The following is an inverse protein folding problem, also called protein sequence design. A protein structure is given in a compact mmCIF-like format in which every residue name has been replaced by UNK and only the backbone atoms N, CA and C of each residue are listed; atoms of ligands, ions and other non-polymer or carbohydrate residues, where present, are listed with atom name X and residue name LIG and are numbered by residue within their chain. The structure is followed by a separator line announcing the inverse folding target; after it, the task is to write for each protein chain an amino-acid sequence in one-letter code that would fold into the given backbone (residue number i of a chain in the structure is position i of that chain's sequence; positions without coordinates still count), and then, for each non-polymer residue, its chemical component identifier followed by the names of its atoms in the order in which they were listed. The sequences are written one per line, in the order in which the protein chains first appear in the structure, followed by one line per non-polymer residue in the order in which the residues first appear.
data_IF_804714895876
#
_entry.id   IF_804714895876
#
_cell.length_a   1.000
_cell.length_b   1.000
_cell.length_c   1.000
_cell.angle_alpha   90.00
_cell.angle_beta   90.00
_cell.angle_gamma   90.00
#
_symmetry.space_group_name_H-M   'P 1'
#
loop_
_entity.id
_entity.type
_entity.pdbx_description
1 polymer ?
#
# COMPACT_ATOMS: atom_id res chain seq x y z
N UNK A 1 63.82 -19.71 55.36
CA UNK A 1 62.61 -21.14 56.06
C UNK A 1 61.37 -20.17 54.57
N UNK A 2 60.23 -21.58 53.81
CA UNK A 2 59.86 -21.56 53.29
C UNK A 2 58.61 -19.96 53.78
N UNK A 3 58.27 -19.17 52.43
CA UNK A 3 56.60 -19.50 52.18
C UNK A 3 56.91 -18.72 50.27
N UNK A 4 55.64 -19.23 49.49
CA UNK A 4 55.03 -18.87 48.23
C UNK A 4 54.04 -17.97 48.40
N UNK A 5 54.40 -16.76 47.53
CA UNK A 5 53.14 -16.31 46.81
C UNK A 5 53.29 -16.29 45.20
N UNK A 6 52.94 -16.48 44.45
CA UNK A 6 52.94 -16.56 43.24
C UNK A 6 51.67 -15.47 43.05
N UNK A 7 52.22 -14.37 42.21
CA UNK A 7 51.59 -13.49 41.38
C UNK A 7 51.97 -13.80 39.92
N UNK A 8 51.16 -13.56 38.96
CA UNK A 8 51.01 -14.03 37.41
C UNK A 8 51.22 -12.27 36.63
N UNK A 9 52.45 -12.51 35.74
CA UNK A 9 52.43 -11.58 34.96
C UNK A 9 51.06 -11.42 34.11
N UNK A 10 50.49 -9.73 33.54
CA UNK A 10 50.17 -10.10 31.89
C UNK A 10 50.31 -8.57 31.65
N UNK A 11 50.95 -8.91 30.26
CA UNK A 11 51.28 -7.83 29.47
C UNK A 11 50.00 -6.97 29.15
N UNK A 12 49.69 -5.51 29.02
CA UNK A 12 49.19 -4.70 28.30
C UNK A 12 49.22 -5.18 26.27
N UNK A 13 48.43 -5.75 25.80
CA UNK A 13 48.58 -5.49 24.49
C UNK A 13 47.66 -4.82 23.68
N UNK A 14 48.13 -3.22 23.41
CA UNK A 14 47.25 -1.99 22.42
C UNK A 14 47.34 -2.47 21.07
N UNK A 15 46.15 -3.40 20.41
CA UNK A 15 45.16 -3.20 19.13
C UNK A 15 44.89 -2.24 18.96
N UNK A 16 45.34 -1.61 17.89
CA UNK A 16 45.19 -0.48 16.83
C UNK A 16 44.08 -0.82 16.03
N UNK A 17 42.53 -0.86 16.05
CA UNK A 17 41.72 -0.72 15.67
C UNK A 17 41.77 0.08 14.60
N UNK A 18 42.26 -0.19 13.30
CA UNK A 18 42.09 0.76 12.26
C UNK A 18 40.02 0.65 11.83
N UNK A 19 39.94 2.21 12.12
CA UNK A 19 38.31 2.21 11.76
C UNK A 19 38.02 2.27 9.93
N UNK A 20 37.42 1.35 9.73
CA UNK A 20 37.15 1.15 8.33
C UNK A 20 35.89 1.04 8.32
N UNK A 21 34.54 1.41 7.97
CA UNK A 21 33.70 1.71 7.95
C UNK A 21 32.57 2.68 8.15
N UNK A 22 33.15 4.13 7.88
CA UNK A 22 32.48 4.94 7.70
C UNK A 22 31.96 5.53 6.15
N UNK A 23 32.40 4.21 5.03
CA UNK A 23 32.50 4.94 4.03
C UNK A 23 31.94 3.75 3.25
N UNK A 24 31.54 2.69 3.52
CA UNK A 24 30.24 2.23 2.71
C UNK A 24 28.49 2.11 3.55
N UNK A 25 28.74 2.53 4.49
CA UNK A 25 27.16 3.16 5.08
C UNK A 25 27.12 4.78 4.30
N UNK A 26 27.93 5.25 3.64
CA UNK A 26 27.38 6.62 3.01
C UNK A 26 27.08 6.21 1.54
N UNK A 27 28.01 5.60 0.67
CA UNK A 27 27.55 4.90 -0.56
C UNK A 27 26.32 4.65 -0.43
N UNK A 28 26.01 3.58 0.25
CA UNK A 28 24.90 2.54 0.59
C UNK A 28 23.32 3.59 0.75
N UNK A 29 23.55 4.83 1.60
CA UNK A 29 22.90 6.09 2.00
C UNK A 29 22.88 6.83 0.74
N UNK A 30 23.72 7.12 -0.14
CA UNK A 30 23.80 7.81 -1.17
C UNK A 30 22.82 7.11 -2.67
N UNK A 31 22.89 5.85 -2.64
CA UNK A 31 22.39 5.02 -3.55
C UNK A 31 20.98 4.99 -2.83
N UNK A 32 20.34 5.10 -2.03
CA UNK A 32 19.28 4.47 -1.49
C UNK A 32 18.49 6.06 -1.46
N UNK A 33 19.38 6.87 -1.46
CA UNK A 33 18.38 8.45 -1.97
C UNK A 33 18.64 9.18 -3.32
N UNK A 34 19.37 7.92 -4.09
CA UNK A 34 19.30 7.98 -5.20
C UNK A 34 18.25 7.62 -6.52
N UNK A 35 17.70 8.57 -7.11
CA UNK A 35 16.46 8.72 -7.93
C UNK A 35 16.56 8.71 -9.54
N UNK A 36 16.38 7.47 -9.89
CA UNK A 36 16.70 7.68 -11.68
C UNK A 36 15.42 8.34 -12.46
N UNK A 37 15.03 9.07 -13.34
CA UNK A 37 14.22 9.44 -14.31
C UNK A 37 14.24 8.83 -15.62
N UNK A 38 12.79 8.30 -16.04
CA UNK A 38 12.31 7.29 -17.50
C UNK A 38 12.67 8.45 -18.22
N UNK A 39 13.73 8.50 -19.17
CA UNK A 39 13.72 9.21 -20.16
C UNK A 39 14.93 10.10 -20.28
N UNK A 40 15.23 10.14 -19.00
CA UNK A 40 16.67 10.93 -18.48
C UNK A 40 17.97 10.22 -18.29
N UNK A 41 17.69 9.69 -17.54
CA UNK A 41 18.66 8.23 -16.79
C UNK A 41 18.66 6.95 -17.33
N UNK A 42 17.15 6.64 -17.72
CA UNK A 42 16.63 5.25 -18.35
C UNK A 42 15.37 5.81 -19.73
N UNK A 43 16.59 4.78 -20.83
CA UNK A 43 16.63 4.68 -22.21
C UNK A 43 15.49 4.06 -22.41
N UNK A 44 14.63 4.46 -23.25
CA UNK A 44 13.77 3.25 -23.80
C UNK A 44 13.92 1.99 -24.54
N UNK A 45 14.59 1.74 -24.96
CA UNK A 45 15.62 0.84 -25.94
C UNK A 45 16.36 -0.20 -24.51
N UNK A 46 16.46 0.37 -23.16
CA UNK A 46 17.00 -0.26 -22.27
C UNK A 46 15.99 -1.03 -21.05
N UNK A 47 14.56 -0.72 -22.03
CA UNK A 47 13.42 -1.37 -20.80
C UNK A 47 13.28 -2.53 -21.33
N UNK A 48 13.27 -3.80 -20.04
CA UNK A 48 13.17 -5.06 -20.53
C UNK A 48 12.21 -5.68 -19.71
N UNK A 49 11.82 -5.05 -18.38
CA UNK A 49 10.69 -5.50 -17.87
C UNK A 49 10.15 -4.49 -17.08
N UNK A 50 8.37 -4.48 -17.02
CA UNK A 50 7.88 -3.24 -16.35
C UNK A 50 6.20 -4.18 -15.73
N UNK A 51 6.18 -3.79 -14.67
CA UNK A 51 4.85 -4.79 -13.30
C UNK A 51 4.27 -3.55 -12.95
N UNK A 52 2.76 -3.44 -13.09
CA UNK A 52 1.88 -2.80 -12.39
C UNK A 52 1.10 -4.22 -11.73
N UNK A 53 0.79 -3.99 -10.36
CA UNK A 53 0.22 -4.97 -10.14
C UNK A 53 -0.62 -4.39 -8.78
N UNK A 54 -1.81 -4.44 -8.89
CA UNK A 54 -3.08 -3.59 -8.12
C UNK A 54 -3.85 -4.70 -6.99
N UNK A 55 -3.87 -4.78 -5.61
CA UNK A 55 -4.34 -6.13 -4.98
C UNK A 55 -5.26 -5.74 -3.99
N UNK A 56 -6.36 -6.21 -3.65
CA UNK A 56 -6.93 -6.25 -2.23
C UNK A 56 -6.96 -7.50 -2.00
N UNK A 57 -6.44 -7.75 -0.45
CA UNK A 57 -6.77 -8.93 0.10
C UNK A 57 -7.97 -9.19 0.82
N UNK A 58 -8.60 -8.10 1.44
CA UNK A 58 -9.74 -8.42 2.26
C UNK A 58 -10.57 -9.21 1.28
N UNK A 59 -12.12 -9.30 1.75
CA UNK A 59 -13.28 -9.47 1.30
C UNK A 59 -13.70 -9.18 0.41
N UNK A 60 -14.20 -10.05 -0.61
CA UNK A 60 -14.30 -10.04 -2.19
C UNK A 60 -12.69 -9.13 -2.79
N UNK A 61 -11.67 -10.40 -2.37
CA UNK A 61 -10.71 -10.06 -2.64
C UNK A 61 -10.08 -9.96 -4.55
N UNK A 62 -9.60 -9.03 -5.26
CA UNK A 62 -9.19 -8.81 -6.11
C UNK A 62 -7.54 -8.79 -6.80
N UNK A 63 -7.38 -9.32 -7.81
CA UNK A 63 -6.01 -8.90 -8.09
C UNK A 63 -6.16 -8.72 -9.44
N UNK A 64 -5.21 -7.77 -10.25
CA UNK A 64 -4.94 -6.96 -11.04
C UNK A 64 -3.52 -7.06 -11.25
N UNK A 65 -2.81 -7.67 -12.98
CA UNK A 65 -1.48 -7.76 -12.67
C UNK A 65 -1.16 -7.01 -14.12
N UNK A 66 -0.74 -6.33 -15.14
CA UNK A 66 -0.45 -5.71 -16.12
C UNK A 66 1.38 -6.02 -15.86
N UNK A 67 1.77 -6.55 -17.07
CA UNK A 67 3.20 -6.55 -17.40
C UNK A 67 3.55 -6.56 -19.00
N UNK A 68 4.54 -5.35 -18.95
CA UNK A 68 5.45 -4.98 -20.05
C UNK A 68 6.78 -5.58 -20.40
N UNK A 69 7.10 -6.66 -21.41
CA UNK A 69 8.62 -6.95 -21.48
C UNK A 69 9.17 -7.44 -22.66
N UNK A 70 10.25 -7.54 -22.67
CA UNK A 70 11.13 -8.03 -24.15
C UNK A 70 11.13 -9.40 -23.94
N UNK A 71 11.04 -10.57 -25.22
CA UNK A 71 11.57 -11.82 -24.63
C UNK A 71 11.24 -11.91 -26.51
N UNK A 72 12.19 -12.65 -26.55
CA UNK A 72 13.36 -12.83 -28.21
C UNK A 72 12.99 -11.89 -29.03
N UNK A 73 13.57 -10.70 -28.63
CA UNK A 73 13.26 -9.69 -29.59
C UNK A 73 12.04 -9.23 -29.60
N UNK A 74 10.85 -9.65 -29.41
CA UNK A 74 9.26 -8.87 -29.10
C UNK A 74 8.83 -8.25 -28.12
N UNK A 75 8.13 -7.16 -28.29
CA UNK A 75 7.52 -6.82 -26.85
C UNK A 75 6.41 -7.35 -26.48
N UNK A 76 6.44 -7.60 -25.56
CA UNK A 76 4.49 -8.34 -24.91
C UNK A 76 4.11 -7.95 -23.82
N UNK A 77 3.09 -7.85 -24.05
CA UNK A 77 2.07 -7.52 -22.83
C UNK A 77 1.17 -8.76 -22.55
N UNK A 78 1.60 -8.61 -21.28
CA UNK A 78 0.80 -9.54 -20.24
C UNK A 78 -0.55 -9.15 -19.27
N UNK A 79 -1.47 -9.75 -19.38
CA UNK A 79 -2.67 -9.25 -18.64
C UNK A 79 -3.16 -10.58 -17.17
N UNK A 80 -3.32 -10.37 -16.48
CA UNK A 80 -3.99 -11.54 -15.43
C UNK A 80 -5.30 -10.31 -14.61
N UNK A 81 -6.20 -10.76 -14.20
CA UNK A 81 -7.25 -10.59 -13.70
C UNK A 81 -7.75 -11.69 -12.21
N UNK A 82 -7.89 -11.67 -11.15
CA UNK A 82 -8.56 -12.41 -10.40
C UNK A 82 -9.46 -11.95 -9.88
N UNK A 83 -10.79 -12.60 -9.24
CA UNK A 83 -11.59 -12.11 -8.09
C UNK A 83 -11.68 -13.54 -7.46
N UNK A 84 -11.68 -13.19 -6.02
CA UNK A 84 -12.18 -14.70 -5.04
C UNK A 84 -13.83 -13.46 -4.33
N UNK A 85 -14.53 -14.51 -4.55
CA UNK A 85 -16.15 -13.56 -4.54
C UNK A 85 -16.09 -14.16 -3.34
N UNK A 86 -16.89 -13.42 -1.97
CA UNK A 86 -18.06 -13.87 -1.12
C UNK A 86 -16.90 -14.68 -0.11
N UNK A 87 -15.57 -14.40 -0.07
CA UNK A 87 -14.02 -15.28 0.83
C UNK A 87 -13.21 -13.79 1.00
N UNK A 88 -12.71 -14.02 1.96
CA UNK A 88 -11.68 -14.01 2.36
C UNK A 88 -9.72 -13.95 2.23
N UNK A 89 -8.89 -13.19 2.15
CA UNK A 89 -7.49 -13.61 1.62
C UNK A 89 -6.95 -13.06 0.10
N UNK A 90 -5.90 -13.38 -0.32
CA UNK A 90 -5.13 -12.98 -1.49
C UNK A 90 -5.49 -13.95 -2.49
N UNK A 91 -6.00 -13.52 -3.65
CA UNK A 91 -6.72 -13.91 -4.76
C UNK A 91 -5.17 -15.29 -4.48
N UNK A 92 -5.56 -16.16 -5.15
CA UNK A 92 -4.65 -17.48 -5.99
C UNK A 92 -4.74 -17.63 -7.43
N UNK A 93 -3.85 -18.20 -8.12
CA UNK A 93 -4.27 -18.77 -9.59
C UNK A 93 -5.38 -19.56 -9.62
N UNK A 94 -5.92 -19.88 -8.96
CA UNK A 94 -7.49 -20.28 -9.09
C UNK A 94 -8.53 -19.53 -9.26
N UNK A 95 -8.44 -18.31 -8.82
CA UNK A 95 -9.06 -17.36 -8.89
C UNK A 95 -8.94 -16.44 -9.75
N UNK A 96 -8.21 -16.85 -10.89
CA UNK A 96 -8.11 -16.34 -12.79
C UNK A 96 -9.52 -16.04 -13.28
N UNK A 97 -9.89 -14.63 -13.54
CA UNK A 97 -11.36 -14.87 -14.07
C UNK A 97 -11.04 -14.07 -15.75
N UNK A 98 -9.20 -13.33 -15.86
CA UNK A 98 -8.76 -12.97 -17.29
C UNK A 98 -7.60 -13.16 -16.98
N UNK A 99 -7.05 -14.21 -18.17
CA UNK A 99 -5.41 -14.18 -18.17
C UNK A 99 -5.01 -14.01 -20.11
N UNK A 100 -4.05 -13.50 -20.34
CA UNK A 100 -3.24 -13.76 -21.82
C UNK A 100 -2.21 -12.86 -22.11
N UNK A 101 -1.24 -12.93 -23.07
CA UNK A 101 0.33 -12.75 -23.80
C UNK A 101 -0.38 -11.90 -24.99
N UNK A 102 0.05 -10.73 -25.22
CA UNK A 102 0.10 -10.20 -26.76
C UNK A 102 0.77 -9.83 -27.14
N UNK A 103 1.18 -9.95 -28.48
CA UNK A 103 2.46 -9.23 -28.99
C UNK A 103 2.33 -7.95 -29.04
N UNK A 104 3.15 -7.07 -28.61
CA UNK A 104 2.43 -5.39 -29.11
C UNK A 104 3.52 -5.21 -29.96
N UNK A 105 3.12 -4.34 -31.40
CA UNK A 105 3.93 -3.46 -32.03
C UNK A 105 4.62 -2.52 -31.30
N UNK A 106 5.67 -1.82 -32.23
CA UNK A 106 6.47 -0.64 -31.84
C UNK A 106 5.80 0.26 -31.59
N UNK A 107 4.74 0.58 -31.71
CA UNK A 107 3.66 1.54 -31.87
C UNK A 107 2.89 1.73 -30.30
N UNK A 108 2.39 0.34 -30.25
CA UNK A 108 2.00 0.48 -28.52
C UNK A 108 2.91 0.10 -27.75
N UNK A 109 4.14 -0.20 -28.05
CA UNK A 109 5.36 -0.15 -27.21
C UNK A 109 5.78 1.22 -27.19
N UNK A 110 5.76 1.95 -27.86
CA UNK A 110 5.85 3.82 -27.77
C UNK A 110 4.50 4.41 -27.02
N UNK A 111 3.56 4.42 -27.44
CA UNK A 111 2.48 4.60 -26.37
C UNK A 111 2.47 4.00 -25.05
N UNK A 112 3.22 2.52 -24.53
CA UNK A 112 3.71 2.29 -22.97
C UNK A 112 4.61 3.21 -22.40
N UNK A 113 5.88 3.35 -23.41
CA UNK A 113 7.11 3.55 -23.20
C UNK A 113 6.60 5.30 -22.69
N UNK A 114 5.88 6.49 -23.14
CA UNK A 114 5.55 7.68 -23.45
C UNK A 114 4.63 8.10 -22.38
N UNK A 115 3.69 6.98 -21.54
CA UNK A 115 3.00 7.07 -20.13
C UNK A 115 4.18 6.85 -19.22
N UNK A 116 5.20 6.52 -18.79
CA UNK A 116 6.17 5.86 -17.67
C UNK A 116 7.40 7.09 -18.14
N UNK A 117 7.16 7.80 -19.29
CA UNK A 117 8.09 8.35 -19.27
C UNK A 117 8.17 9.79 -18.27
N UNK A 118 9.19 10.13 -17.73
CA UNK A 118 9.25 11.19 -16.55
C UNK A 118 8.84 10.50 -15.52
N UNK A 119 8.67 9.41 -15.37
CA UNK A 119 8.11 8.56 -14.18
C UNK A 119 9.59 7.89 -13.73
N UNK A 120 9.59 7.59 -12.47
CA UNK A 120 11.00 7.84 -11.56
C UNK A 120 11.02 6.02 -11.11
N UNK A 121 12.37 5.68 -10.44
CA UNK A 121 12.98 4.70 -10.13
C UNK A 121 13.31 5.11 -9.30
N UNK A 122 13.09 3.92 -7.93
CA UNK A 122 14.33 4.09 -6.63
C UNK A 122 14.86 2.57 -6.37
N UNK A 123 15.73 2.82 -5.14
CA UNK A 123 16.47 1.46 -4.77
C UNK A 123 14.94 0.60 -3.91
N UNK A 124 14.77 -0.23 -4.09
CA UNK A 124 13.84 -1.17 -3.06
C UNK A 124 14.34 -0.89 -1.78
N UNK A 125 13.67 -0.38 -1.08
CA UNK A 125 13.76 -0.60 0.41
C UNK A 125 13.35 -1.44 1.28
N UNK A 126 12.48 -2.40 0.65
CA UNK A 126 12.00 -3.69 1.47
C UNK A 126 12.83 -5.22 1.03
N UNK A 127 12.39 -5.32 2.27
CA UNK A 127 13.48 -6.85 2.30
C UNK A 127 11.53 -7.81 1.63
N UNK A 128 12.00 -8.77 0.79
CA UNK A 128 10.57 -9.31 0.23
C UNK A 128 9.61 -9.80 1.27
N UNK A 129 9.61 -9.37 2.21
CA UNK A 129 8.84 -10.21 3.62
C UNK A 129 7.75 -9.10 4.26
N UNK A 130 8.02 -7.94 3.49
CA UNK A 130 7.50 -6.51 4.43
C UNK A 130 5.80 -6.80 3.55
N UNK A 131 4.84 -7.33 4.25
CA UNK A 131 3.65 -7.45 3.49
C UNK A 131 2.42 -6.17 3.03
N UNK A 132 3.25 -5.30 2.60
CA UNK A 132 2.62 -3.83 2.59
C UNK A 132 1.49 -4.08 1.19
N UNK A 133 0.72 -3.29 1.13
CA UNK A 133 -0.38 -3.33 0.42
C UNK A 133 0.13 -2.69 -0.91
N UNK A 134 -0.23 -3.06 -2.16
CA UNK A 134 -0.28 -2.63 -3.58
C UNK A 134 -0.32 -0.94 -3.68
N UNK A 135 -0.62 -0.30 -4.97
CA UNK A 135 -0.11 -1.31 -6.28
C UNK A 135 1.44 -1.18 -6.32
N UNK A 136 2.19 -2.53 -6.66
CA UNK A 136 3.44 -2.80 -7.16
C UNK A 136 3.93 -2.51 -7.95
N UNK A 137 4.59 -1.62 -8.33
CA UNK A 137 5.34 -1.10 -9.44
C UNK A 137 6.68 -0.76 -9.87
N UNK A 138 7.34 -1.81 -10.99
CA UNK A 138 8.51 -2.03 -10.93
C UNK A 138 8.92 -2.53 -12.17
N UNK A 139 10.06 -1.33 -12.78
CA UNK A 139 11.01 -1.19 -13.77
C UNK A 139 12.04 -1.72 -13.86
N UNK A 140 12.11 -2.72 -14.53
CA UNK A 140 13.88 -3.27 -15.40
C UNK A 140 14.39 -2.75 -16.53
N UNK A 141 15.55 -2.53 -16.13
CA UNK A 141 16.37 -2.52 -18.01
C UNK A 141 17.94 -3.21 -17.69
N UNK A 142 18.12 -3.24 -19.03
CA UNK A 142 19.81 -3.71 -19.06
C UNK A 142 20.87 -3.18 -18.20
N UNK A 143 20.54 -1.98 -17.78
CA UNK A 143 22.21 -1.48 -17.08
C UNK A 143 22.05 -1.63 -15.51
N UNK A 144 20.74 -1.84 -15.27
CA UNK A 144 20.43 -1.34 -13.51
C UNK A 144 21.28 -2.83 -12.14
N UNK A 145 21.42 -3.95 -12.87
CA UNK A 145 21.72 -4.61 -12.05
C UNK A 145 20.63 -5.15 -11.09
N UNK A 146 19.22 -5.15 -10.78
CA UNK A 146 18.45 -5.34 -9.97
C UNK A 146 18.98 -4.11 -8.46
N UNK A 147 19.79 -2.83 -9.07
CA UNK A 147 19.89 -1.93 -8.08
C UNK A 147 18.16 -0.98 -7.35
N UNK A 148 17.92 -0.55 -8.61
CA UNK A 148 16.74 0.85 -8.43
C UNK A 148 15.54 -0.25 -9.11
N UNK A 149 14.17 -0.69 -8.75
CA UNK A 149 13.29 -1.29 -9.29
C UNK A 149 11.74 -0.69 -8.87
N UNK A 150 11.83 -0.10 -7.49
CA UNK A 150 10.66 0.64 -7.52
C UNK A 150 9.81 1.83 -8.32
N UNK A 151 9.24 1.85 -9.02
CA UNK A 151 8.82 2.62 -10.12
C UNK A 151 7.73 3.55 -9.33
N UNK A 152 7.14 5.10 -9.45
CA UNK A 152 6.26 5.82 -9.40
C UNK A 152 6.38 6.24 -10.77
N UNK A 153 4.80 7.04 -11.44
CA UNK A 153 4.44 7.33 -12.69
C UNK A 153 4.72 9.36 -12.44
N UNK A 154 5.00 9.97 -13.43
CA UNK A 154 5.36 11.62 -12.91
C UNK A 154 4.04 12.22 -12.80
N UNK A 155 2.99 11.89 -13.02
CA UNK A 155 1.63 12.28 -12.34
C UNK A 155 0.67 10.53 -12.21
N UNK A 156 -1.11 11.70 -11.43
CA UNK A 156 -1.37 10.04 -11.60
C UNK A 156 -2.37 10.08 -12.61
N UNK A 157 -2.48 11.45 -13.46
CA UNK A 157 -2.97 11.54 -15.02
C UNK A 157 -2.30 10.28 -15.81
N UNK A 158 -0.78 10.13 -15.34
CA UNK A 158 -0.40 9.30 -16.08
C UNK A 158 -0.44 7.84 -16.11
N UNK A 159 -0.54 7.81 -14.64
CA UNK A 159 -0.87 6.19 -14.30
C UNK A 159 -2.51 5.81 -15.27
N UNK A 160 -3.54 6.63 -14.92
CA UNK A 160 -4.68 6.88 -15.16
C UNK A 160 -4.77 6.44 -16.38
N UNK A 161 -3.64 7.09 -17.55
CA UNK A 161 -3.22 6.65 -18.96
C UNK A 161 -2.75 5.09 -19.45
N UNK A 162 -2.07 5.25 -18.54
CA UNK A 162 -1.40 3.37 -18.59
C UNK A 162 -2.19 2.25 -18.06
N UNK A 163 -3.26 2.83 -17.67
CA UNK A 163 -4.29 1.55 -16.77
C UNK A 163 -5.32 1.68 -18.06
N UNK A 164 -5.69 2.66 -18.35
CA UNK A 164 -6.65 3.09 -19.88
C UNK A 164 -6.20 2.21 -21.32
N UNK A 165 -4.50 2.36 -21.72
CA UNK A 165 -3.88 2.06 -22.27
C UNK A 165 -3.83 -0.15 -22.16
N UNK A 166 -4.11 -0.62 -20.99
CA UNK A 166 -3.68 -1.82 -20.37
C UNK A 166 -5.04 -2.72 -20.91
N UNK A 167 -6.30 -2.21 -20.60
CA UNK A 167 -7.47 -2.31 -20.64
C UNK A 167 -7.44 -2.46 -22.47
N UNK A 168 -7.43 -1.36 -23.47
CA UNK A 168 -7.29 -1.14 -24.67
C UNK A 168 -6.62 -1.99 -25.54
N UNK A 169 -5.78 -2.76 -24.83
CA UNK A 169 -4.69 -3.60 -25.57
C UNK A 169 -5.74 -5.13 -25.22
N UNK A 170 -6.27 -5.24 -24.39
CA UNK A 170 -6.99 -6.68 -24.18
C UNK A 170 -7.66 -7.08 -25.54
N UNK A 171 -7.65 -7.92 -26.37
CA UNK A 171 -8.50 -8.52 -27.13
C UNK A 171 -10.14 -8.71 -26.51
N UNK A 172 -11.43 -8.52 -26.95
CA UNK A 172 -12.64 -8.48 -26.73
C UNK A 172 -13.50 -10.16 -26.95
N UNK A 173 -12.21 -11.32 -27.18
CA UNK A 173 -13.04 -12.41 -27.50
C UNK A 173 -12.50 -13.68 -26.71
N UNK A 174 -11.77 -13.29 -25.27
CA UNK A 174 -11.38 -13.87 -24.50
C UNK A 174 -12.49 -13.85 -23.20
N UNK A 175 -13.97 -13.67 -23.53
CA UNK A 175 -14.89 -13.95 -22.39
C UNK A 175 -15.84 -15.15 -22.92
N UNK A 176 -15.44 -16.13 -23.11
CA UNK A 176 -16.37 -17.68 -23.13
C UNK A 176 -17.21 -18.01 -21.42
N UNK A 177 -17.46 -17.57 -20.64
CA UNK A 177 -18.52 -18.40 -19.94
C UNK A 177 -19.87 -17.10 -19.31
N UNK A 178 -20.66 -17.72 -20.35
CA UNK A 178 -22.14 -17.04 -20.16
C UNK A 178 -22.56 -17.77 -18.84
N UNK A 179 -22.63 -16.50 -17.41
CA UNK A 179 -23.83 -16.89 -16.61
C UNK A 179 -24.61 -15.57 -16.35
N UNK A 180 -25.51 -15.39 -17.13
CA UNK A 180 -26.64 -14.04 -17.16
C UNK A 180 -26.68 -13.23 -15.52
N UNK A 181 -26.36 -12.04 -15.93
CA UNK A 181 -27.26 -10.85 -15.64
C UNK A 181 -26.17 -9.68 -15.56
N UNK A 182 -27.13 -8.54 -15.19
CA UNK A 182 -26.68 -6.96 -14.74
C UNK A 182 -26.08 -6.18 -16.01
N UNK A 183 -26.66 -5.62 -16.60
CA UNK A 183 -26.13 -4.14 -17.26
C UNK A 183 -25.39 -3.45 -15.76
N UNK A 184 -24.00 -4.01 -15.69
CA UNK A 184 -23.62 -2.80 -14.97
C UNK A 184 -22.15 -3.53 -15.57
N UNK A 185 -21.86 -1.63 -16.43
CA UNK A 185 -20.68 -1.34 -16.34
C UNK A 185 -20.36 -0.17 -15.55
N UNK A 186 -20.08 -1.00 -14.62
CA UNK A 186 -19.27 -0.63 -13.12
C UNK A 186 -18.11 0.25 -13.82
N UNK A 187 -18.16 1.88 -13.69
CA UNK A 187 -17.94 2.80 -14.17
C UNK A 187 -15.90 2.34 -13.67
N UNK A 188 -15.39 2.30 -14.63
CA UNK A 188 -13.69 3.16 -14.19
C UNK A 188 -13.61 3.92 -14.22
N UNK A 189 -14.06 4.30 -12.70
CA UNK A 189 -13.77 5.78 -12.46
C UNK A 189 -13.31 5.45 -10.75
N UNK A 190 -11.98 6.01 -10.90
CA UNK A 190 -11.08 5.65 -9.28
C UNK A 190 -12.57 6.13 -8.27
N UNK A 191 -12.37 4.59 -7.39
CA UNK A 191 -13.27 4.94 -6.07
C UNK A 191 -12.37 5.28 -4.96
N UNK A 192 -12.82 6.61 -4.04
CA UNK A 192 -11.39 7.07 -3.44
C UNK A 192 -12.05 5.87 -2.53
N UNK A 193 -10.96 5.78 -1.95
CA UNK A 193 -11.04 4.75 -0.28
C UNK A 193 -10.52 4.98 0.75
N UNK A 194 -11.30 5.49 1.72
CA UNK A 194 -10.49 5.70 3.27
C UNK A 194 -9.05 4.77 3.92
N UNK A 195 -8.51 5.57 4.41
CA UNK A 195 -7.16 4.85 5.28
C UNK A 195 -6.77 5.56 5.91
N UNK A 196 -6.47 5.06 6.93
CA UNK A 196 -5.41 5.86 8.42
C UNK A 196 -4.36 5.23 8.56
N UNK A 197 -3.66 6.06 9.14
CA UNK A 197 -2.29 5.71 8.88
C UNK A 197 -1.84 6.05 10.88
N UNK A 198 -1.57 5.09 11.76
CA UNK A 198 -1.16 5.65 13.25
C UNK A 198 0.41 4.73 12.94
N UNK A 199 1.55 5.98 13.46
CA UNK A 199 3.13 5.23 13.59
C UNK A 199 3.49 5.25 12.13
N UNK A 200 3.90 4.06 12.13
CA UNK A 200 4.18 3.10 11.04
C UNK A 200 3.56 2.21 9.78
N UNK A 201 2.24 2.09 10.52
CA UNK A 201 1.21 0.93 9.99
C UNK A 201 0.14 1.95 9.25
N UNK A 202 -0.37 1.25 8.57
CA UNK A 202 -1.23 2.13 7.54
C UNK A 202 -2.38 0.87 7.13
N UNK A 203 -3.97 1.41 7.68
CA UNK A 203 -5.07 0.47 7.54
C UNK A 203 -5.97 0.99 6.58
N UNK A 204 -7.05 0.23 5.64
CA UNK A 204 -8.11 0.76 5.02
C UNK A 204 -9.33 0.55 6.46
N UNK A 205 -9.95 1.35 5.74
CA UNK A 205 -11.39 1.49 6.75
C UNK A 205 -12.70 1.32 5.48
N UNK A 206 -13.15 0.03 6.62
CA UNK A 206 -14.47 -0.20 5.99
C UNK A 206 -15.61 0.52 6.38
N UNK A 207 -16.46 1.28 5.39
CA UNK A 207 -16.96 2.40 5.69
C UNK A 207 -18.65 1.85 5.65
N UNK A 208 -19.00 2.28 7.24
CA UNK A 208 -20.58 2.26 7.22
C UNK A 208 -21.36 2.31 6.29
N UNK A 209 -22.83 2.59 6.19
CA UNK A 209 -23.92 2.90 4.65
C UNK A 209 -24.29 3.92 5.47
N UNK A 210 -24.19 4.93 5.94
CA UNK A 210 -25.03 6.16 6.94
C UNK A 210 -24.23 7.43 7.12
N UNK A 211 -25.18 8.39 6.83
CA UNK A 211 -24.79 9.96 6.71
C UNK A 211 -23.43 10.69 7.05
N UNK A 212 -23.06 9.67 8.04
CA UNK A 212 -22.03 10.44 9.39
C UNK A 212 -20.72 10.32 8.62
N UNK A 213 -20.84 8.48 7.85
CA UNK A 213 -19.56 8.08 7.23
C UNK A 213 -19.50 9.12 5.59
N UNK A 214 -20.48 8.92 5.35
CA UNK A 214 -20.67 9.90 3.60
C UNK A 214 -20.22 11.19 4.44
N UNK A 215 -20.63 11.94 5.68
CA UNK A 215 -20.01 13.20 5.31
C UNK A 215 -18.40 13.31 5.94
N UNK A 216 -17.78 12.12 6.38
CA UNK A 216 -16.77 11.74 6.72
C UNK A 216 -15.73 11.86 5.85
N UNK A 217 -15.89 11.13 4.81
CA UNK A 217 -15.35 10.95 3.58
C UNK A 217 -15.31 12.24 2.44
N UNK A 218 -16.51 12.83 2.71
CA UNK A 218 -15.98 14.56 1.77
C UNK A 218 -15.46 15.27 2.75
N UNK A 219 -14.85 14.79 3.61
CA UNK A 219 -13.90 16.29 4.78
C UNK A 219 -12.76 15.91 4.27
N UNK A 220 -12.34 14.15 4.12
CA UNK A 220 -11.12 13.74 3.79
C UNK A 220 -11.09 13.95 1.98
N UNK A 221 -12.02 14.23 1.14
CA UNK A 221 -11.41 14.67 0.14
C UNK A 221 -10.86 15.67 0.13
N UNK A 222 -11.16 17.11 1.13
CA UNK A 222 -10.47 17.96 0.94
C UNK A 222 -9.34 18.31 1.50
N UNK A 223 -8.58 17.47 2.44
CA UNK A 223 -7.00 17.05 2.60
C UNK A 223 -7.30 16.14 4.14
N UNK A 224 -6.23 15.73 4.11
CA UNK A 224 -5.73 14.44 5.45
C UNK A 224 -6.23 15.49 6.53
N UNK A 225 -6.51 14.84 7.63
CA UNK A 225 -6.65 14.97 8.99
C UNK A 225 -5.86 14.53 9.77
N UNK A 226 -4.98 14.90 10.59
CA UNK A 226 -4.21 14.35 12.01
C UNK A 226 -4.67 14.60 12.77
N UNK A 227 -5.11 13.25 13.82
CA UNK A 227 -5.98 13.38 14.61
C UNK A 227 -4.97 13.35 16.59
N UNK A 228 -4.30 13.89 17.00
CA UNK A 228 -3.85 13.64 18.53
C UNK A 228 -5.35 12.47 19.32
N UNK A 229 -4.96 11.10 19.17
CA UNK A 229 -5.65 10.79 20.39
C UNK A 229 -5.30 10.06 21.21
N UNK A 230 -5.87 10.41 22.74
CA UNK A 230 -5.97 9.72 23.72
C UNK A 230 -6.59 8.51 24.49
N UNK A 231 -6.10 7.88 25.14
CA UNK A 231 -6.87 6.81 25.82
C UNK A 231 -7.23 7.07 26.21
N UNK A 232 -8.73 6.46 26.55
CA UNK A 232 -9.65 6.35 27.04
C UNK A 232 -10.05 5.21 27.52
N UNK A 233 -10.43 4.51 28.94
CA UNK A 233 -11.26 3.69 29.31
C UNK A 233 -10.23 2.44 29.50
N UNK A 234 -9.41 2.35 28.98
CA UNK A 234 -8.41 1.12 28.60
C UNK A 234 -9.40 0.56 27.61
N UNK A 235 -10.10 0.93 26.57
CA UNK A 235 -10.53 0.39 25.65
C UNK A 235 -11.12 1.08 24.27
N UNK A 236 -10.46 2.46 24.25
CA UNK A 236 -10.42 3.21 23.30
C UNK A 236 -9.42 4.41 23.18
N UNK A 237 -9.33 4.86 22.28
CA UNK A 237 -8.48 6.04 21.19
C UNK A 237 -9.38 7.21 20.95
N UNK A 238 -9.69 8.35 21.94
CA UNK A 238 -10.25 9.27 21.24
C UNK A 238 -9.62 10.76 21.07
N UNK A 239 -10.04 11.30 19.86
CA UNK A 239 -10.00 12.72 19.57
C UNK A 239 -10.91 13.62 19.42
N UNK A 240 -10.63 15.10 18.79
CA UNK A 240 -11.28 15.62 18.94
C UNK A 240 -11.13 15.65 16.88
N UNK A 241 -12.42 16.05 16.46
CA UNK A 241 -12.17 16.61 14.96
C UNK A 241 -12.15 18.08 14.56
N UNK A 242 -11.71 18.36 13.40
CA UNK A 242 -12.03 19.93 13.46
C UNK A 242 -13.07 20.60 12.89
N UNK A 243 -14.05 19.45 12.81
CA UNK A 243 -15.23 19.91 12.50
C UNK A 243 -16.26 18.99 12.98
N UNK A 244 -17.89 19.63 13.39
CA UNK A 244 -18.96 18.29 13.40
C UNK A 244 -19.41 17.45 11.76
N UNK A 245 -19.88 16.50 12.21
CA UNK A 245 -20.54 15.82 11.13
C UNK A 245 -21.56 15.24 11.78
N UNK A 246 -23.00 15.25 11.19
CA UNK A 246 -24.15 14.34 11.21
C UNK A 246 -24.01 13.08 12.25
N UNK A 247 -25.29 13.32 13.18
CA UNK A 247 -25.10 11.67 14.22
C UNK A 247 -26.10 10.47 13.07
N UNK A 248 -25.89 9.57 13.57
CA UNK A 248 -26.75 8.91 13.58
C UNK A 248 -26.67 7.51 14.53
N UNK A 249 -26.82 8.15 15.55
CA UNK A 249 -26.59 7.00 17.27
C UNK A 249 -27.74 5.75 16.94
N UNK A 250 -27.13 4.34 17.01
CA UNK A 250 -27.95 3.29 17.66
C UNK A 250 -26.73 2.25 18.56
N UNK A 251 -27.79 1.88 19.41
CA UNK A 251 -27.19 0.58 19.83
C UNK A 251 -26.14 -0.19 19.39
N UNK A 252 -24.76 0.04 19.87
CA UNK A 252 -23.42 -0.53 18.90
C UNK A 252 -22.68 -0.97 20.18
N UNK A 253 -23.13 -2.58 20.18
CA UNK A 253 -21.48 -3.04 21.05
C UNK A 253 -20.01 -3.33 20.20
N UNK A 254 -19.06 -1.93 20.27
CA UNK A 254 -18.08 -1.80 19.99
C UNK A 254 -16.92 -3.40 19.55
N UNK A 255 -16.57 -3.26 18.64
CA UNK A 255 -15.16 -4.62 18.76
C UNK A 255 -14.00 -3.89 18.74
N UNK A 256 -12.54 -4.50 18.56
CA UNK A 256 -11.89 -3.39 17.75
C UNK A 256 -11.21 -3.22 16.17
N UNK A 257 -11.19 -2.31 16.25
CA UNK A 257 -11.25 -1.39 14.92
C UNK A 257 -12.52 -1.16 14.79
N UNK A 258 -13.06 -0.87 15.32
CA UNK A 258 -14.50 0.01 14.87
C UNK A 258 -13.93 1.38 15.24
N UNK A 259 -14.26 2.08 14.19
CA UNK A 259 -14.19 3.73 14.29
C UNK A 259 -15.89 4.47 14.56
N UNK A 260 -15.42 5.19 15.96
CA UNK A 260 -16.87 5.55 16.12
C UNK A 260 -16.70 7.19 15.86
N UNK A 261 -17.99 7.44 15.90
CA UNK A 261 -18.34 9.38 16.14
C UNK A 261 -18.80 9.41 17.05
N UNK A 262 -18.51 10.35 17.93
CA UNK A 262 -19.18 10.36 19.71
C UNK A 262 -19.51 12.09 19.68
N UNK A 263 -20.63 12.74 19.93
CA UNK A 263 -21.04 13.82 20.02
C UNK A 263 -21.22 14.34 18.90
N UNK A 264 -20.71 13.82 17.48
CA UNK A 264 -20.88 14.81 16.08
C UNK A 264 -19.31 15.31 16.02
N UNK A 265 -18.29 15.16 16.59
CA UNK A 265 -16.75 16.06 16.75
C UNK A 265 -16.32 15.43 17.48
N UNK A 266 -15.98 14.02 17.99
CA UNK A 266 -15.28 13.38 18.51
C UNK A 266 -15.01 12.33 17.38
N UNK A 267 -14.12 11.68 17.35
CA UNK A 267 -14.04 10.45 16.41
C UNK A 267 -12.97 9.45 17.61
N UNK A 268 -13.18 8.13 17.84
CA UNK A 268 -12.72 7.00 18.19
C UNK A 268 -12.76 5.66 17.48
N UNK A 269 -11.46 5.16 17.88
CA UNK A 269 -10.96 3.96 17.71
C UNK A 269 -11.02 3.12 18.63
N UNK A 270 -11.80 1.76 18.46
CA UNK A 270 -11.74 0.94 19.86
C UNK A 270 -10.70 -0.10 19.21
N UNK A 271 -10.33 -0.44 20.63
CA UNK A 271 -9.50 -1.96 20.62
C UNK A 271 -10.07 -2.84 21.68
N UNK A 272 -11.00 -3.04 22.38
CA UNK A 272 -12.49 -3.67 23.00
C UNK A 272 -13.56 -3.32 23.12
N UNK A 273 -14.15 -3.75 23.70
CA UNK A 273 -15.56 -4.18 23.49
C UNK A 273 -16.19 -2.86 24.68
N UNK A 274 -17.10 -1.59 24.20
CA UNK A 274 -18.22 -0.92 24.79
C UNK A 274 -19.73 -1.31 24.14
N UNK A 275 -20.33 -0.82 25.46
CA UNK A 275 -22.12 -0.92 24.68
C UNK A 275 -22.46 0.66 25.04
N UNK A 276 -23.02 0.84 24.07
CA UNK A 276 -23.65 2.29 24.32
C UNK A 276 -24.46 2.70 23.18
N UNK A 277 -25.21 4.06 23.10
CA UNK A 277 -25.48 4.49 21.81
C UNK A 277 -24.44 5.76 20.95
N UNK A 278 -23.94 4.70 19.58
CA UNK A 278 -22.91 5.39 18.83
C UNK A 278 -23.18 5.37 17.27
N UNK A 279 -22.27 6.36 17.29
CA UNK A 279 -22.85 6.38 15.36
C UNK A 279 -21.35 6.03 15.18
N UNK A 280 -21.15 4.68 14.21
CA UNK A 280 -20.15 3.84 13.36
C UNK A 280 -20.35 4.60 12.54
N UNK A 281 -18.98 5.17 12.12
CA UNK A 281 -18.39 5.51 10.91
C UNK A 281 -18.08 4.37 10.21
N UNK A 282 -17.33 3.18 10.36
CA UNK A 282 -16.53 2.03 9.67
C UNK A 282 -15.58 1.38 10.78
N UNK A 283 -15.15 0.86 10.52
CA UNK A 283 -13.97 -0.57 10.77
C UNK A 283 -12.91 -0.43 10.11
N UNK A 284 -11.31 -0.49 10.74
CA UNK A 284 -9.91 -1.02 9.96
C UNK A 284 -10.21 -2.35 9.35
N UNK A 285 -9.62 -2.65 8.36
CA UNK A 285 -9.46 -3.89 8.09
C UNK A 285 -8.21 -4.39 8.49
N UNK A 286 -8.50 -4.71 9.58
CA UNK A 286 -7.03 -5.39 10.56
C UNK A 286 -7.80 -6.88 11.53
N UNK A 287 -6.86 -7.53 11.80
CA UNK A 287 -7.03 -8.74 12.97
C UNK A 287 -6.89 -7.92 14.37
N UNK A 288 -8.01 -8.41 15.15
CA UNK A 288 -8.19 -7.99 16.42
C UNK A 288 -7.13 -7.75 17.20
N UNK A 289 -5.66 -8.99 16.87
CA UNK A 289 -4.11 -9.03 17.64
C UNK A 289 -3.48 -7.37 16.98
N UNK A 290 -3.89 -6.97 15.75
CA UNK A 290 -2.69 -5.62 15.38
C UNK A 290 -3.40 -4.98 16.00
N UNK A 291 -4.78 -4.27 16.09
CA UNK A 291 -5.48 -3.30 16.49
C UNK A 291 -4.87 -3.50 18.08
N UNK A 292 -5.16 -4.34 19.14
CA UNK A 292 -4.13 -4.40 20.30
C UNK A 292 -3.19 -4.60 20.32
N UNK A 293 -2.01 -4.55 19.47
CA UNK A 293 -1.01 -4.26 19.63
C UNK A 293 -0.76 -2.71 19.03
N UNK A 294 -1.56 -2.41 18.33
CA UNK A 294 -0.52 -0.51 17.83
C UNK A 294 -1.91 0.51 18.86
N UNK A 295 -3.04 0.09 19.44
CA UNK A 295 -4.27 1.15 20.20
C UNK A 295 -3.57 0.59 21.51
N UNK A 296 -3.43 -0.85 22.15
CA UNK A 296 -3.67 -0.80 23.03
C UNK A 296 -2.46 -0.10 24.04
N UNK A 297 -3.06 -0.27 25.96
CA UNK A 297 -1.85 0.53 26.50
C UNK A 297 -2.50 2.12 26.78
N UNK A 298 -1.83 2.95 27.32
CA UNK A 298 -1.92 3.88 28.27
C UNK A 298 -1.74 5.44 27.28
N UNK A 299 -0.53 5.15 26.37
CA UNK A 299 -0.22 5.94 25.63
C UNK A 299 -0.94 6.75 24.73
N UNK A 300 -0.87 8.05 24.14
CA UNK A 300 -1.57 8.97 23.18
C UNK A 300 -1.06 7.82 22.19
N UNK A 301 -1.99 8.38 20.40
CA UNK A 301 -1.42 8.05 19.41
C UNK A 301 -1.56 9.14 18.40
N UNK A 302 -0.63 9.10 17.43
CA UNK A 302 -1.47 10.34 16.57
C UNK A 302 -2.51 9.37 15.09
N UNK A 303 -3.37 9.34 14.48
CA UNK A 303 -3.98 8.84 13.64
C UNK A 303 -3.90 9.82 12.32
N UNK A 304 -3.61 9.39 11.44
CA UNK A 304 -3.77 10.61 9.90
C UNK A 304 -4.49 9.53 9.35
N UNK A 305 -6.35 9.89 8.98
CA UNK A 305 -6.76 9.88 8.06
C UNK A 305 -7.14 10.48 6.91
N UNK A 306 -6.95 10.00 5.61
CA UNK A 306 -6.67 10.62 4.41
C UNK A 306 -7.95 9.73 3.55
N UNK A 307 -8.04 9.83 1.77
CA UNK A 307 -8.69 9.01 0.54
C UNK A 307 -6.99 9.00 0.18
N UNK A 308 -6.92 7.09 0.11
CA UNK A 308 -6.53 6.89 -1.24
C UNK A 308 -7.68 6.88 -2.37
N UNK A 309 -7.03 6.25 -3.84
CA UNK A 309 -7.96 6.22 -4.71
C UNK A 309 -7.57 4.78 -5.52
N UNK A 310 -8.78 3.50 -5.68
CA UNK A 310 -8.56 2.72 -6.56
C UNK A 310 -8.12 3.09 -7.87
N UNK A 311 -7.13 2.48 -8.38
CA UNK A 311 -6.00 3.00 -10.00
C UNK A 311 -7.95 2.76 -10.72
#
# INVERSE_FOLDING_TARGET
MRRCIVILYCLLLSILIIGCGAGEDKEEMSILSKKMIVGTDIKKEDIIDFYYTEENINYDAFYQRYRFYVENDKFKFFHETRERKDDYGPCTAADATLTGTIELTDDQWSQFYDLINGGTVRAREDSAESGGTGPWLYLYWTNDKSKYQEFSFSSYEKQKEFVDLCISLIPENNSNNENTAGDNSEDMTPKAYPVVSIGDRTFAIEMDDNSSADAFLEKLKSDPVEITMHDYGAFEKVGDLPWSLPQNDEEITTEPGDIILYQGNQITIYYDENTWNFTRLGKLSATDEEIKEILGGASDITATFYLEWTE
#
